data_IF_125868026402
#
_entry.id   IF_125868026402
#
_cell.length_a   1.000
_cell.length_b   1.000
_cell.length_c   1.000
_cell.angle_alpha   90.00
_cell.angle_beta   90.00
_cell.angle_gamma   90.00
#
_symmetry.space_group_name_H-M   'P 1'
#
loop_
_entity.id
_entity.type
_entity.pdbx_description
1 polymer ?
#
# COMPACT_ATOMS: atom_id res chain seq x y z
N UNK A 1 1.90 -15.98 7.62
CA UNK A 1 1.38 -14.91 7.12
C UNK A 1 2.38 -13.52 8.10
N UNK A 2 3.60 -12.55 6.98
CA UNK A 2 4.21 -11.90 8.06
C UNK A 2 4.42 -10.21 7.47
N UNK A 3 4.59 -9.32 8.43
CA UNK A 3 4.20 -8.01 8.21
C UNK A 3 5.37 -7.15 8.28
N UNK A 4 5.80 -6.32 7.31
CA UNK A 4 6.31 -5.45 7.35
C UNK A 4 7.73 -6.53 7.42
N UNK A 5 8.88 -6.45 7.98
CA UNK A 5 10.00 -7.10 8.44
C UNK A 5 9.97 -8.76 7.76
N UNK A 6 8.59 -9.38 8.88
CA UNK A 6 8.77 -10.89 8.74
C UNK A 6 8.15 -10.73 7.34
N UNK A 7 7.19 -10.15 6.49
CA UNK A 7 7.15 -10.14 5.17
C UNK A 7 8.54 -10.17 4.23
N UNK A 8 9.16 -9.50 4.36
CA UNK A 8 10.91 -9.39 4.02
C UNK A 8 11.44 -10.80 4.11
N UNK A 9 11.07 -11.21 5.36
CA UNK A 9 11.51 -12.61 5.83
C UNK A 9 10.77 -13.75 5.19
N UNK A 10 9.92 -13.68 5.14
CA UNK A 10 9.26 -14.56 4.13
C UNK A 10 9.52 -14.56 2.62
N UNK A 11 9.37 -13.44 1.58
CA UNK A 11 10.15 -13.33 0.51
C UNK A 11 11.56 -14.16 0.74
N UNK A 12 12.54 -13.57 1.57
CA UNK A 12 13.65 -14.24 1.48
C UNK A 12 13.94 -15.50 1.52
N UNK A 13 13.13 -16.02 2.70
CA UNK A 13 12.65 -17.42 2.87
C UNK A 13 12.76 -18.34 1.53
N UNK A 14 11.53 -17.58 0.98
CA UNK A 14 11.30 -18.22 -0.47
C UNK A 14 12.49 -18.44 -1.64
N UNK A 15 13.04 -17.41 -1.81
CA UNK A 15 14.15 -16.65 -2.52
C UNK A 15 15.96 -17.90 -1.92
N UNK A 16 15.76 -18.07 -0.85
CA UNK A 16 16.74 -18.89 -0.58
C UNK A 16 16.33 -20.03 -0.64
N UNK A 17 15.25 -21.27 -1.51
CA UNK A 17 14.61 -21.96 -0.99
C UNK A 17 14.26 -22.76 -0.24
N UNK A 18 14.01 -21.72 1.12
CA UNK A 18 13.64 -22.38 2.38
C UNK A 18 12.45 -23.53 2.88
N UNK A 19 11.76 -22.74 1.13
CA UNK A 19 9.96 -23.56 1.34
C UNK A 19 10.89 -25.24 1.00
N UNK A 20 11.44 -26.19 0.61
CA UNK A 20 11.98 -27.70 0.32
C UNK A 20 12.75 -27.85 2.05
N UNK A 21 11.72 -28.69 2.63
CA UNK A 21 12.88 -29.20 3.61
C UNK A 21 13.90 -29.79 3.39
N UNK A 22 14.64 -30.51 4.59
CA UNK A 22 15.99 -31.44 4.30
C UNK A 22 15.46 -32.76 3.94
N UNK A 23 14.11 -33.32 3.49
CA UNK A 23 13.65 -34.02 2.74
C UNK A 23 13.16 -34.10 1.87
N UNK A 24 13.23 -32.73 1.12
CA UNK A 24 12.72 -32.19 0.03
C UNK A 24 11.24 -31.83 -0.32
N UNK A 25 9.95 -31.76 1.40
CA UNK A 25 9.13 -31.24 1.36
C UNK A 25 8.80 -30.32 1.56
N UNK A 26 7.22 -29.93 1.32
CA UNK A 26 6.83 -28.17 1.12
C UNK A 26 6.52 -28.24 2.68
N UNK A 27 7.25 -26.69 2.99
CA UNK A 27 7.26 -26.39 4.51
C UNK A 27 6.25 -25.46 4.82
N UNK A 28 5.81 -24.32 4.08
CA UNK A 28 4.43 -23.89 3.86
C UNK A 28 3.99 -23.81 2.66
N UNK A 29 2.43 -24.11 2.78
CA UNK A 29 1.60 -24.23 1.84
C UNK A 29 0.83 -22.97 1.54
N UNK A 30 1.07 -22.35 2.13
CA UNK A 30 0.91 -20.66 1.94
C UNK A 30 1.58 -19.23 2.59
N UNK A 31 1.85 -18.76 1.86
CA UNK A 31 2.66 -17.49 1.99
C UNK A 31 1.50 -16.11 1.92
N UNK A 32 1.64 -15.41 2.85
CA UNK A 32 1.16 -13.82 2.97
C UNK A 32 2.16 -12.50 3.13
N UNK A 33 2.40 -12.32 2.47
CA UNK A 33 3.86 -10.59 2.12
C UNK A 33 2.76 -9.33 2.57
N UNK A 34 3.28 -9.18 3.69
CA UNK A 34 2.12 -7.83 3.86
C UNK A 34 2.74 -6.81 4.30
N UNK A 35 3.06 -5.54 3.46
CA UNK A 35 3.51 -4.47 3.28
C UNK A 35 5.09 -4.45 3.66
N UNK A 36 5.38 -5.59 2.95
CA UNK A 36 7.27 -5.97 2.40
C UNK A 36 7.56 -4.90 1.51
N UNK A 37 6.67 -3.90 1.04
CA UNK A 37 7.21 -3.34 -0.74
C UNK A 37 7.69 -4.41 -1.22
N UNK A 38 9.51 -3.92 -2.25
CA UNK A 38 9.65 -4.67 -3.33
C UNK A 38 10.78 -5.63 -2.36
N UNK A 39 11.12 -5.22 -1.30
CA UNK A 39 12.54 -5.96 -0.89
C UNK A 39 12.53 -7.12 -0.41
N UNK A 40 13.58 -7.46 0.17
CA UNK A 40 14.01 -8.72 0.80
C UNK A 40 14.51 -8.71 2.03
N UNK A 41 14.81 -9.37 2.86
CA UNK A 41 15.15 -9.22 3.87
C UNK A 41 16.94 -9.42 4.21
N UNK A 42 17.47 -8.51 4.90
CA UNK A 42 18.88 -8.51 5.18
C UNK A 42 19.35 -9.72 5.94
N UNK A 43 19.46 -10.94 5.68
CA UNK A 43 20.22 -11.73 6.34
C UNK A 43 21.49 -12.70 6.37
N UNK A 44 21.61 -13.27 4.77
CA UNK A 44 22.72 -14.26 4.28
C UNK A 44 23.42 -13.77 3.45
N UNK A 45 24.21 -12.24 3.89
CA UNK A 45 25.29 -11.49 3.01
C UNK A 45 26.15 -11.14 4.09
N UNK A 46 27.65 -10.62 3.80
CA UNK A 46 28.39 -10.25 4.30
C UNK A 46 28.26 -8.46 5.28
N UNK A 47 27.92 -8.38 6.28
CA UNK A 47 27.39 -7.22 6.77
C UNK A 47 26.03 -7.33 7.12
N UNK A 48 25.20 -7.90 6.98
CA UNK A 48 23.85 -8.31 7.34
C UNK A 48 23.54 -8.11 8.57
N UNK A 49 22.32 -6.96 8.10
CA UNK A 49 21.77 -6.41 9.65
C UNK A 49 19.90 -6.46 9.19
N UNK A 50 19.40 -7.49 10.07
CA UNK A 50 18.27 -7.88 9.87
C UNK A 50 16.92 -7.17 10.24
N UNK A 51 17.41 -6.13 10.90
CA UNK A 51 16.85 -5.38 11.51
C UNK A 51 16.78 -3.78 10.25
N UNK A 52 17.75 -3.91 9.37
CA UNK A 52 17.38 -2.71 8.37
C UNK A 52 16.21 -2.66 7.06
N UNK A 53 15.60 -1.60 7.26
CA UNK A 53 14.63 -1.94 6.09
C UNK A 53 14.71 -0.87 4.95
N UNK A 54 14.49 -0.51 3.72
CA UNK A 54 14.36 0.38 3.09
C UNK A 54 13.21 2.06 3.42
N UNK A 55 13.83 2.84 3.63
CA UNK A 55 13.06 4.17 4.01
C UNK A 55 13.66 5.67 3.33
N UNK A 56 12.59 6.71 3.30
CA UNK A 56 13.50 7.86 2.68
C UNK A 56 14.54 8.58 3.05
N UNK A 57 14.72 8.38 4.57
CA UNK A 57 15.61 8.62 5.35
C UNK A 57 16.94 7.82 5.74
N UNK A 58 16.35 6.39 5.47
CA UNK A 58 17.05 5.39 6.46
C UNK A 58 17.60 4.68 5.34
N UNK A 59 18.82 3.56 5.68
CA UNK A 59 19.23 3.12 4.69
C UNK A 59 18.92 3.01 3.31
N UNK A 60 19.22 3.99 3.23
CA UNK A 60 19.24 4.69 1.49
C UNK A 60 20.02 4.27 0.57
N UNK A 61 21.40 3.73 0.99
CA UNK A 61 22.87 3.33 0.35
C UNK A 61 22.89 1.79 0.71
N UNK A 62 21.82 0.95 1.71
CA UNK A 62 22.16 -0.09 2.47
C UNK A 62 21.25 -1.32 1.40
N UNK A 63 21.57 -2.18 1.07
CA UNK A 63 21.41 -3.41 0.07
C UNK A 63 19.54 -3.93 0.73
N UNK A 64 18.84 -2.96 0.65
CA UNK A 64 17.25 -3.80 1.60
C UNK A 64 16.79 -4.26 0.49
N UNK A 65 16.29 -2.73 -0.84
CA UNK A 65 15.67 -3.64 -2.06
C UNK A 65 16.61 -3.75 -2.93
N UNK A 66 17.08 -5.06 -3.01
CA UNK A 66 17.40 -5.63 -3.97
C UNK A 66 16.75 -6.90 -4.83
N UNK A 67 17.00 -6.52 -6.04
CA UNK A 67 16.51 -8.12 -7.04
C UNK A 67 16.91 -9.53 -6.27
N UNK A 68 15.87 -10.31 -6.51
CA UNK A 68 14.61 -10.73 -7.63
C UNK A 68 13.29 -9.60 -6.97
N UNK A 69 12.68 -9.23 -7.35
CA UNK A 69 11.80 -8.20 -7.06
C UNK A 69 10.35 -9.13 -7.10
N UNK A 70 10.22 -9.26 -8.58
CA UNK A 70 8.64 -10.64 -9.19
C UNK A 70 8.27 -11.13 -8.74
N UNK A 71 7.53 -11.82 -8.26
CA UNK A 71 7.42 -13.54 -8.48
C UNK A 71 7.98 -14.23 -8.61
N UNK A 72 8.29 -14.56 -9.94
CA UNK A 72 8.83 -15.54 -10.83
C UNK A 72 10.07 -15.86 -10.86
N UNK A 73 10.91 -14.96 -10.26
CA UNK A 73 12.29 -14.60 -9.76
C UNK A 73 12.59 -14.96 -8.31
N UNK A 74 11.87 -14.40 -7.61
CA UNK A 74 11.22 -14.75 -6.16
C UNK A 74 11.29 -16.73 -6.10
N UNK A 75 10.36 -16.72 -6.60
CA UNK A 75 10.21 -18.33 -6.55
C UNK A 75 10.49 -19.99 -7.22
N UNK A 76 11.78 -19.19 -8.39
CA UNK A 76 12.33 -19.50 -8.96
C UNK A 76 13.17 -21.50 -8.51
N UNK A 77 13.87 -21.05 -7.44
CA UNK A 77 13.87 -22.58 -6.81
C UNK A 77 13.03 -23.26 -6.17
N UNK A 78 11.33 -22.71 -5.35
CA UNK A 78 10.37 -23.47 -4.90
C UNK A 78 10.13 -24.11 -6.35
N UNK A 79 9.92 -23.49 -7.41
CA UNK A 79 9.68 -23.99 -8.90
C UNK A 79 10.44 -25.19 -8.94
N UNK A 80 11.76 -25.42 -9.19
CA UNK A 80 12.58 -26.13 -9.15
C UNK A 80 12.61 -27.65 -8.39
N UNK A 81 12.23 -26.84 -6.71
CA UNK A 81 12.19 -28.20 -6.07
C UNK A 81 10.85 -28.35 -5.52
N UNK A 82 9.93 -27.98 -6.55
CA UNK A 82 8.19 -28.48 -6.51
C UNK A 82 7.92 -28.38 -5.26
N UNK A 83 8.13 -26.84 -4.58
CA UNK A 83 8.08 -26.76 -3.13
C UNK A 83 6.85 -25.64 -3.57
N UNK A 84 5.95 -25.11 -4.50
CA UNK A 84 5.80 -23.31 -5.09
C UNK A 84 4.71 -23.63 -3.77
N UNK A 85 4.37 -22.11 -2.94
CA UNK A 85 3.28 -22.41 -2.29
C UNK A 85 2.43 -21.45 -2.46
N UNK A 86 0.95 -21.04 -2.10
CA UNK A 86 -0.29 -19.97 -2.50
C UNK A 86 0.59 -19.15 -1.85
N UNK A 87 0.41 -17.46 -2.48
CA UNK A 87 1.47 -16.77 -2.28
C UNK A 87 0.13 -15.49 -2.38
N UNK A 88 -0.04 -14.51 -1.57
CA UNK A 88 -0.34 -12.95 -1.41
C UNK A 88 0.68 -12.22 -1.27
N UNK A 89 1.00 -11.44 -1.98
CA UNK A 89 1.69 -9.94 -1.53
C UNK A 89 0.71 -9.24 -2.06
N UNK A 90 0.86 -8.43 -0.35
CA UNK A 90 -0.16 -7.12 -0.39
C UNK A 90 0.64 -6.06 0.47
N UNK A 91 0.01 -4.53 0.14
CA UNK A 91 0.64 -3.28 0.17
C UNK A 91 -0.04 -2.51 -0.06
N UNK A 92 -0.40 -1.31 1.08
CA UNK A 92 -0.60 -0.09 1.02
C UNK A 92 0.16 1.01 -0.05
N UNK A 93 -0.43 2.05 -0.02
CA UNK A 93 -0.30 3.29 -0.63
C UNK A 93 1.15 3.37 -0.54
N UNK A 94 1.78 3.48 1.47
CA UNK A 94 2.80 4.56 1.72
C UNK A 94 4.24 3.02 0.95
N UNK A 95 3.73 1.57 0.79
CA UNK A 95 4.77 0.76 0.08
C UNK A 95 4.99 1.43 -1.05
N UNK A 96 4.26 2.38 -1.96
CA UNK A 96 4.56 2.81 -3.47
C UNK A 96 5.48 4.00 -3.15
N UNK A 97 5.19 4.57 -2.30
CA UNK A 97 6.17 6.04 -1.85
C UNK A 97 7.40 5.61 -1.56
N UNK A 98 7.52 4.62 -0.23
CA UNK A 98 8.42 4.36 0.34
C UNK A 98 9.36 3.12 0.80
N UNK A 99 8.61 2.04 -0.01
CA UNK A 99 9.39 0.72 0.19
C UNK A 99 9.34 -0.02 -1.94
N UNK A 100 9.26 0.80 -2.48
CA UNK A 100 9.55 0.64 -3.77
C UNK A 100 7.93 -0.39 -4.43
N UNK A 101 7.14 -0.85 -3.81
CA UNK A 101 6.10 -1.79 -4.04
C UNK A 101 5.84 -2.32 -5.84
N UNK A 102 5.98 -1.35 -6.42
CA UNK A 102 6.08 -0.82 -7.97
C UNK A 102 6.68 -2.18 -8.53
N UNK A 103 7.57 -2.14 -8.13
CA UNK A 103 8.90 -3.39 -8.48
C UNK A 103 8.34 -5.15 -8.60
N UNK A 104 6.93 -4.84 -7.65
CA UNK A 104 7.02 -6.62 -7.42
C UNK A 104 5.80 -7.17 -8.84
N UNK A 105 5.82 -6.11 -9.95
CA UNK A 105 4.95 -5.99 -10.65
C UNK A 105 4.97 -5.43 -11.86
N UNK A 106 6.78 -4.81 -12.18
CA UNK A 106 6.45 -3.91 -13.49
C UNK A 106 7.65 -4.88 -13.95
N UNK A 107 8.38 -4.23 -15.07
CA UNK A 107 9.41 -5.06 -15.69
C UNK A 107 10.72 -3.91 -14.96
N UNK A 108 12.01 -4.37 -15.35
CA UNK A 108 13.23 -3.71 -14.33
C UNK A 108 13.54 -2.34 -15.17
N UNK A 109 12.40 -2.05 -16.36
CA UNK A 109 12.72 -0.78 -16.95
C UNK A 109 11.61 0.23 -16.71
N UNK A 110 10.39 -0.34 -16.06
CA UNK A 110 9.34 0.17 -15.63
C UNK A 110 8.40 0.26 -16.57
N UNK A 111 8.40 -0.16 -17.79
CA UNK A 111 7.70 0.14 -18.77
C UNK A 111 6.48 -1.07 -18.98
N UNK A 112 6.89 -1.84 -18.58
CA UNK A 112 5.78 -2.78 -18.75
C UNK A 112 5.25 -3.43 -17.56
N UNK A 113 3.55 -4.04 -17.44
CA UNK A 113 3.16 -4.99 -16.22
C UNK A 113 3.61 -6.10 -16.11
N UNK A 114 4.19 -6.87 -15.29
CA UNK A 114 4.24 -8.13 -15.22
C UNK A 114 3.47 -8.87 -14.39
N UNK A 115 2.48 -9.70 -14.10
CA UNK A 115 1.40 -10.11 -13.53
C UNK A 115 1.98 -11.37 -12.34
N UNK A 116 1.27 -11.39 -11.67
CA UNK A 116 1.38 -12.59 -11.25
C UNK A 116 1.22 -14.22 -11.54
N UNK A 117 1.80 -15.02 -11.21
CA UNK A 117 1.41 -16.20 -11.66
C UNK A 117 0.08 -16.70 -11.37
N UNK A 118 -0.04 -18.23 -11.69
CA UNK A 118 -1.69 -18.49 -10.96
C UNK A 118 -1.92 -18.63 -9.67
N UNK A 119 -0.68 -18.66 -9.07
CA UNK A 119 -0.40 -19.18 -7.41
C UNK A 119 -0.27 -18.30 -6.68
N UNK A 120 -0.32 -16.84 -7.14
CA UNK A 120 0.03 -15.87 -6.51
C UNK A 120 -1.55 -14.98 -7.17
N UNK A 121 -1.18 -13.73 -5.74
CA UNK A 121 -2.30 -12.79 -5.99
C UNK A 121 -1.51 -11.53 -5.24
N UNK A 122 -2.08 -10.57 -6.01
CA UNK A 122 -1.59 -8.60 -5.18
C UNK A 122 -2.47 -8.06 -5.36
N UNK A 123 -2.71 -7.98 -3.90
CA UNK A 123 -3.74 -6.88 -3.52
C UNK A 123 -3.10 -5.58 -2.77
N UNK A 124 -3.50 -4.50 -3.45
CA UNK A 124 -3.36 -3.28 -3.11
C UNK A 124 -4.16 -2.44 -2.11
N UNK A 125 -3.62 -2.01 -1.35
CA UNK A 125 -5.13 -1.06 -0.29
C UNK A 125 -4.74 0.20 -0.91
N UNK A 126 -5.84 0.90 -1.70
CA UNK A 126 -5.35 2.27 -1.77
C UNK A 126 -5.97 3.29 -0.61
N UNK A 127 -5.17 4.56 -0.47
CA UNK A 127 -5.52 5.51 0.12
C UNK A 127 -4.93 4.62 1.45
N UNK A 128 -4.23 4.08 2.20
CA UNK A 128 -3.23 3.61 3.01
C UNK A 128 -2.01 3.88 3.57
N UNK A 129 -2.05 3.96 4.65
CA UNK A 129 -0.34 4.32 5.48
C UNK A 129 -0.01 2.89 5.50
N UNK A 130 1.34 2.75 6.34
CA UNK A 130 1.73 1.43 6.48
C UNK A 130 1.29 0.43 7.40
N UNK A 131 0.36 0.72 8.15
CA UNK A 131 -0.49 0.01 9.10
C UNK A 131 -1.70 0.71 9.00
N UNK A 132 -2.76 0.23 9.65
CA UNK A 132 -3.91 0.50 9.40
C UNK A 132 -4.29 1.82 10.30
N UNK A 133 -5.29 2.81 9.66
CA UNK A 133 -5.21 3.80 10.27
C UNK A 133 -6.84 3.79 11.78
N UNK A 134 -6.88 4.80 12.10
CA UNK A 134 -7.58 4.76 13.31
C UNK A 134 -8.68 6.32 13.27
N UNK A 135 -10.02 6.26 13.69
CA UNK A 135 -10.53 7.42 13.93
C UNK A 135 -11.01 7.33 15.61
N UNK A 136 -10.30 8.72 16.17
CA UNK A 136 -9.83 10.08 15.53
C UNK A 136 -8.10 9.56 15.16
N UNK A 137 -7.96 10.63 14.09
CA UNK A 137 -6.25 10.27 13.52
C UNK A 137 -5.28 10.25 14.88
N UNK A 138 -4.58 9.63 14.78
CA UNK A 138 -3.38 9.96 16.38
C UNK A 138 -2.47 10.97 15.59
N UNK A 139 -1.93 11.83 16.76
CA UNK A 139 -1.03 12.85 16.90
C UNK A 139 0.31 12.57 16.50
N UNK A 140 0.90 12.93 15.55
CA UNK A 140 1.78 12.51 14.74
C UNK A 140 2.50 14.36 14.33
N UNK A 141 4.03 14.11 14.49
CA UNK A 141 4.58 15.77 13.53
C UNK A 141 4.59 16.06 12.35
N UNK A 142 3.68 15.40 11.65
CA UNK A 142 3.21 15.51 10.18
C UNK A 142 3.24 16.82 9.78
N UNK A 143 2.59 17.14 8.23
CA UNK A 143 2.30 18.27 7.74
C UNK A 143 1.06 18.21 8.13
N UNK A 144 -0.07 17.08 7.50
CA UNK A 144 -1.01 16.52 7.45
C UNK A 144 -2.16 15.55 8.56
N UNK A 145 -2.86 15.43 9.11
CA UNK A 145 -3.73 14.82 9.84
C UNK A 145 -2.90 13.07 8.90
N UNK A 146 -2.44 12.24 10.25
CA UNK A 146 -2.45 10.68 9.93
C UNK A 146 -3.90 10.19 9.03
N UNK A 147 -3.56 9.50 8.17
CA UNK A 147 -4.77 8.55 6.84
C UNK A 147 -5.17 7.97 8.33
N UNK A 148 -6.54 7.58 7.95
CA UNK A 148 -7.19 6.95 8.72
C UNK A 148 -7.75 5.78 8.59
N UNK A 149 -7.57 5.10 7.19
CA UNK A 149 -8.24 3.93 6.09
C UNK A 149 -7.95 2.55 7.01
N UNK A 150 -8.99 2.17 7.31
CA UNK A 150 -8.51 0.74 8.18
C UNK A 150 -8.89 -0.63 7.19
N UNK A 151 -8.11 -0.77 6.34
CA UNK A 151 -7.87 -2.18 5.43
C UNK A 151 -7.78 -3.40 6.12
N UNK A 152 -7.97 -3.10 7.46
CA UNK A 152 -8.02 -5.02 7.78
C UNK A 152 -9.21 -5.91 8.11
N UNK A 153 -10.73 -4.56 7.54
CA UNK A 153 -11.58 -6.04 7.18
C UNK A 153 -11.69 -6.61 5.95
N UNK A 154 -10.78 -6.04 5.04
CA UNK A 154 -10.49 -6.46 3.86
C UNK A 154 -9.45 -8.15 3.84
N UNK A 155 -8.35 -7.30 4.73
CA UNK A 155 -7.55 -8.72 5.48
C UNK A 155 -8.52 -9.53 5.90
N UNK A 156 -9.20 -9.36 6.70
CA UNK A 156 -9.80 -10.86 7.34
C UNK A 156 -10.51 -11.52 6.40
N UNK A 157 -11.20 -11.11 5.11
CA UNK A 157 -11.91 -11.78 3.92
C UNK A 157 -10.95 -12.01 3.11
N UNK A 158 -9.71 -11.60 3.29
CA UNK A 158 -9.07 -12.22 2.55
C UNK A 158 -8.32 -13.45 2.96
N UNK A 159 -7.82 -13.13 4.39
CA UNK A 159 -7.57 -14.73 5.64
C UNK A 159 -8.23 -16.11 5.09
N UNK A 160 -9.72 -15.56 5.11
CA UNK A 160 -11.07 -16.95 4.92
C UNK A 160 -10.54 -17.15 3.01
N UNK A 161 -10.40 -16.59 2.64
CA UNK A 161 -10.20 -16.69 0.92
C UNK A 161 -8.56 -17.74 0.42
N UNK A 162 -7.75 -16.99 1.46
CA UNK A 162 -6.46 -17.87 1.57
C UNK A 162 -6.68 -19.30 2.08
N UNK A 163 -7.65 -19.40 3.45
CA UNK A 163 -8.22 -20.60 4.14
C UNK A 163 -8.54 -21.43 2.73
N UNK A 164 -9.65 -20.66 2.06
CA UNK A 164 -10.40 -21.34 1.01
C UNK A 164 -9.74 -22.15 0.09
N UNK A 165 -8.13 -21.14 -0.38
CA UNK A 165 -7.75 -21.65 -1.58
C UNK A 165 -6.46 -23.15 -1.44
N UNK A 166 -5.88 -23.15 0.17
CA UNK A 166 -5.20 -23.53 0.74
C UNK A 166 -6.13 -25.36 1.11
N UNK A 167 -7.26 -25.17 1.91
CA UNK A 167 -7.80 -26.31 1.75
C UNK A 167 -8.93 -26.88 1.26
N UNK A 168 -9.27 -26.88 -0.08
CA UNK A 168 -10.41 -26.40 -0.62
C UNK A 168 -10.16 -26.77 -2.46
N UNK A 169 -9.22 -25.93 -2.23
CA UNK A 169 -8.49 -24.99 -3.94
C UNK A 169 -9.49 -24.03 -4.43
N UNK A 170 -10.45 -23.31 -3.39
CA UNK A 170 -11.46 -22.25 -3.85
C UNK A 170 -10.66 -21.48 -4.17
N UNK A 171 -10.46 -20.40 -5.81
CA UNK A 171 -9.61 -19.66 -5.78
C UNK A 171 -10.41 -18.57 -5.06
N UNK A 172 -9.15 -17.69 -4.54
CA UNK A 172 -9.17 -16.04 -3.95
C UNK A 172 -9.73 -15.15 -5.10
N UNK A 173 -10.38 -14.50 -4.51
CA UNK A 173 -10.41 -12.88 -5.50
C UNK A 173 -9.32 -12.78 -6.43
N UNK A 174 -9.60 -12.27 -7.61
CA UNK A 174 -8.57 -11.64 -8.64
C UNK A 174 -7.86 -10.63 -7.93
N UNK A 175 -6.71 -10.14 -8.55
CA UNK A 175 -5.49 -9.63 -8.12
C UNK A 175 -6.03 -8.04 -8.42
N UNK A 176 -5.73 -7.28 -6.93
CA UNK A 176 -6.18 -5.55 -7.23
C UNK A 176 -4.95 -4.92 -7.27
N UNK A 177 -4.74 -4.54 -8.40
CA UNK A 177 -3.76 -3.37 -7.91
C UNK A 177 -3.82 -2.40 -9.22
N UNK A 178 -2.43 -1.64 -9.06
CA UNK A 178 -2.53 -0.38 -10.09
C UNK A 178 -1.57 -0.89 -11.14
N UNK A 179 -1.94 -0.69 -12.83
CA UNK A 179 -1.51 -0.99 -13.97
C UNK A 179 -1.03 0.16 -14.54
N UNK A 180 0.01 -0.26 -15.65
CA UNK A 180 0.43 0.76 -16.73
C UNK A 180 -0.32 0.59 -17.19
N UNK A 181 -0.64 -0.81 -18.14
CA UNK A 181 -1.64 -0.83 -19.02
C UNK A 181 -3.31 -0.24 -19.01
N UNK A 182 -3.03 0.48 -17.65
CA UNK A 182 -4.61 1.11 -17.17
C UNK A 182 -4.37 2.52 -17.10
N UNK A 183 -3.27 3.46 -17.18
CA UNK A 183 -2.76 4.22 -16.70
C UNK A 183 -2.97 4.53 -15.12
N UNK A 184 -3.15 3.75 -14.70
CA UNK A 184 -3.41 3.64 -13.09
C UNK A 184 -2.18 3.66 -12.40
N UNK A 185 -0.70 3.49 -13.11
CA UNK A 185 0.70 3.65 -12.55
C UNK A 185 1.54 4.31 -13.08
N UNK A 186 2.27 5.28 -12.74
CA UNK A 186 2.79 6.65 -13.65
C UNK A 186 3.92 6.86 -12.16
N UNK A 187 4.83 7.77 -12.63
CA UNK A 187 6.17 8.33 -12.50
C UNK A 187 5.84 9.11 -11.69
N UNK A 188 6.78 9.95 -10.79
CA UNK A 188 6.31 10.68 -9.54
C UNK A 188 5.53 12.31 -10.61
N UNK A 189 6.29 12.61 -11.65
CA UNK A 189 6.08 13.86 -12.38
C UNK A 189 4.40 13.85 -13.00
N UNK A 190 4.05 12.76 -13.45
CA UNK A 190 2.86 12.70 -13.88
C UNK A 190 2.02 11.77 -12.76
N UNK A 191 2.04 12.27 -11.69
CA UNK A 191 1.00 12.08 -10.42
C UNK A 191 -0.20 13.31 -10.74
N UNK A 192 -1.29 12.83 -10.95
CA UNK A 192 -2.30 14.00 -11.62
C UNK A 192 -2.72 14.54 -9.90
N UNK A 193 -2.14 14.51 -8.82
CA UNK A 193 -2.58 14.76 -7.27
C UNK A 193 -3.59 16.76 -7.54
N UNK A 194 -4.55 16.51 -6.92
CA UNK A 194 -5.01 18.16 -6.53
C UNK A 194 -4.42 19.03 -6.42
N UNK A 195 -3.99 20.32 -7.48
CA UNK A 195 -3.25 21.56 -6.80
C UNK A 195 -4.44 22.33 -5.53
N UNK A 196 -4.22 22.10 -4.49
CA UNK A 196 -4.79 22.34 -2.78
C UNK A 196 -3.86 23.73 -2.52
N UNK A 197 -4.07 24.85 -2.19
CA UNK A 197 -3.33 26.08 -1.87
C UNK A 197 -3.11 25.47 -0.52
N UNK A 198 -1.58 26.01 -0.55
CA UNK A 198 -0.90 26.11 0.85
C UNK A 198 -0.87 24.49 1.30
N UNK A 199 -1.23 23.34 0.31
CA UNK A 199 -0.63 22.05 0.96
C UNK A 199 1.17 21.86 -0.06
N UNK A 200 2.03 21.18 0.94
CA UNK A 200 2.67 20.99 -0.34
C UNK A 200 2.85 19.30 -0.55
N UNK A 201 2.99 18.78 -1.89
CA UNK A 201 3.17 17.42 -2.01
C UNK A 201 4.43 16.98 -2.32
N UNK A 202 4.81 15.51 -2.27
CA UNK A 202 6.09 15.15 -2.03
C UNK A 202 6.72 15.57 -3.67
N UNK A 203 7.95 15.84 -3.35
CA UNK A 203 8.61 15.80 -5.04
C UNK A 203 9.83 14.44 -5.05
N UNK A 204 9.85 14.06 -4.40
CA UNK A 204 10.57 12.87 -3.92
C UNK A 204 10.42 11.71 -3.15
N UNK A 205 10.61 10.12 -3.79
CA UNK A 205 10.31 9.02 -3.33
C UNK A 205 11.39 8.70 -2.93
N UNK A 206 11.07 6.92 -2.30
CA UNK A 206 12.10 6.09 -2.35
C UNK A 206 11.95 5.23 -3.30
N UNK A 207 13.43 5.41 -3.75
CA UNK A 207 13.97 4.34 -4.94
C UNK A 207 14.79 3.71 -4.36
N UNK A 208 14.59 2.11 -5.29
CA UNK A 208 15.35 1.20 -5.14
C UNK A 208 16.98 1.37 -6.39
N UNK A 209 18.08 0.83 -5.73
CA UNK A 209 19.21 1.00 -6.59
C UNK A 209 19.45 -0.40 -6.63
N UNK A 210 20.26 -0.68 -8.24
CA UNK A 210 21.34 -1.76 -8.48
C UNK A 210 22.24 -1.49 -7.46
N UNK A 211 22.58 -2.70 -6.88
CA UNK A 211 24.02 -2.59 -5.93
C UNK A 211 24.95 -4.03 -6.36
N UNK A 212 25.98 -3.30 -6.09
CA UNK A 212 26.82 -4.45 -6.80
C UNK A 212 27.86 -4.90 -5.60
N UNK A 213 26.92 -6.08 -4.73
CA UNK A 213 27.82 -6.52 -3.48
C UNK A 213 29.05 -7.45 -3.67
N UNK A 214 29.66 -7.45 -5.07
CA UNK A 214 30.94 -8.40 -4.65
C UNK A 214 31.97 -7.52 -4.18
N UNK A 215 31.98 -5.79 -4.43
CA UNK A 215 32.90 -4.85 -3.58
C UNK A 215 32.58 -4.82 -2.37
N UNK A 216 33.68 -4.17 -1.92
CA UNK A 216 33.40 -3.64 -0.23
C UNK A 216 33.90 -2.22 -0.06
N UNK A 217 33.10 -1.01 -0.16
CA UNK A 217 31.85 -1.34 0.04
C UNK A 217 31.15 -1.12 -1.08
N UNK A 218 29.87 -1.73 -0.89
CA UNK A 218 29.23 -2.11 -2.13
C UNK A 218 28.80 -0.73 -3.22
N UNK A 219 29.15 -1.49 -4.47
CA UNK A 219 29.28 0.04 -5.41
C UNK A 219 27.15 0.21 -5.90
N UNK A 220 26.77 1.49 -5.83
CA UNK A 220 25.75 1.94 -6.15
C UNK A 220 25.43 1.84 -7.55
N UNK A 221 25.26 1.65 -8.11
CA UNK A 221 24.47 1.66 -9.90
C UNK A 221 23.20 2.56 -9.90
N UNK A 222 22.49 3.03 -11.75
CA UNK A 222 21.36 3.16 -11.69
C UNK A 222 20.28 2.89 -10.45
N UNK A 223 18.95 3.61 -10.29
CA UNK A 223 17.93 3.42 -9.74
C UNK A 223 17.26 2.65 -10.46
N UNK A 224 16.14 1.81 -9.83
CA UNK A 224 14.70 0.90 -10.63
C UNK A 224 13.85 2.16 -10.03
N UNK A 225 13.03 1.99 -11.98
CA UNK A 225 12.25 2.78 -12.21
C UNK A 225 10.94 2.36 -11.05
N UNK A 226 11.29 3.46 -10.37
CA UNK A 226 9.41 3.44 -9.29
C UNK A 226 8.39 4.00 -9.81
N UNK A 227 7.67 3.87 -9.87
CA UNK A 227 6.17 4.07 -10.40
C UNK A 227 5.25 4.28 -8.63
N UNK A 228 3.96 4.79 -9.04
CA UNK A 228 2.79 5.53 -8.06
C UNK A 228 1.85 5.36 -8.41
N UNK A 229 0.63 4.78 -7.79
CA UNK A 229 -0.69 4.91 -8.24
C UNK A 229 -1.30 6.04 -8.48
N UNK A 230 -2.13 6.06 -9.66
CA UNK A 230 -2.94 7.13 -9.93
C UNK A 230 -4.02 7.66 -9.44
N UNK A 231 -4.30 8.94 -9.05
CA UNK A 231 -5.15 9.60 -8.48
C UNK A 231 -6.47 9.94 -9.04
N UNK A 232 -7.83 9.92 -8.68
CA UNK A 232 -8.61 10.61 -9.12
C UNK A 232 -8.71 12.27 -9.14
N UNK A 233 -9.27 13.11 -9.08
CA UNK A 233 -9.61 14.62 -8.70
C UNK A 233 -10.14 15.17 -7.71
N UNK A 234 -9.97 13.89 -7.11
CA UNK A 234 -10.17 13.99 -5.04
C UNK A 234 -8.71 13.66 -4.37
N UNK A 235 -7.54 13.67 -5.46
CA UNK A 235 -6.13 12.89 -5.28
C UNK A 235 -6.76 11.40 -4.01
N UNK A 236 -7.32 10.98 -4.75
CA UNK A 236 -8.09 9.28 -3.73
C UNK A 236 -7.33 8.47 -5.16
N UNK A 237 -6.76 7.54 -4.79
CA UNK A 237 -6.70 6.32 -5.50
C UNK A 237 -7.16 5.58 -6.25
N UNK A 238 -6.91 5.60 -7.58
CA UNK A 238 -8.15 4.54 -8.65
C UNK A 238 -8.21 3.22 -8.44
N UNK A 239 -7.26 2.37 -8.09
CA UNK A 239 -6.96 1.14 -8.39
C UNK A 239 -6.75 0.13 -7.26
N UNK A 240 -6.64 -0.92 -7.60
CA UNK A 240 -6.57 -1.86 -5.85
C UNK A 240 -7.87 -1.67 -5.58
N UNK A 241 -7.94 -2.56 -4.08
CA UNK A 241 -9.12 -2.67 -2.69
C UNK A 241 -9.00 -1.06 -1.83
N UNK A 242 -10.17 -0.23 -3.10
CA UNK A 242 -10.28 1.16 -2.08
C UNK A 242 -11.54 0.52 -1.37
N UNK A 243 -11.23 0.86 0.25
CA UNK A 243 -12.48 0.46 1.34
C UNK A 243 -13.46 1.57 0.74
N UNK A 244 -14.85 1.31 1.56
CA UNK A 244 -16.08 2.30 1.78
C UNK A 244 -15.32 3.88 1.99
N UNK A 245 -14.61 4.30 2.91
CA UNK A 245 -13.76 5.66 3.11
C UNK A 245 -13.36 6.28 1.83
N UNK A 246 -12.69 5.46 1.17
CA UNK A 246 -12.08 5.85 -0.09
C UNK A 246 -12.97 5.40 -1.29
N UNK A 247 -14.07 5.13 -1.31
CA UNK A 247 -15.16 5.25 -2.02
C UNK A 247 -15.94 6.07 -1.96
N UNK A 248 -16.46 6.42 -0.69
CA UNK A 248 -17.25 7.70 -0.50
C UNK A 248 -16.32 8.73 0.50
N UNK A 249 -15.56 9.44 0.05
CA UNK A 249 -14.28 9.92 0.42
C UNK A 249 -14.91 11.31 1.56
N UNK A 250 -14.47 11.46 2.48
CA UNK A 250 -14.43 12.73 3.10
C UNK A 250 -13.36 13.50 2.89
N UNK A 251 -12.14 12.75 2.93
CA UNK A 251 -10.85 13.50 2.25
C UNK A 251 -9.98 12.99 1.53
N UNK A 252 -9.11 13.33 1.02
CA UNK A 252 -8.17 12.83 0.23
C UNK A 252 -7.28 12.01 1.44
N UNK A 253 -7.37 10.17 0.85
CA UNK A 253 -6.15 9.54 1.76
C UNK A 253 -4.77 9.03 0.93
N UNK A 254 -3.40 9.47 1.76
CA UNK A 254 -2.67 9.50 0.79
C UNK A 254 -1.43 8.47 1.26
N UNK A 255 -0.88 7.99 0.38
CA UNK A 255 0.35 6.89 0.87
C UNK A 255 1.28 7.69 1.50
N UNK A 256 1.78 9.28 1.47
CA UNK A 256 2.44 10.20 2.08
C UNK A 256 1.62 11.00 3.12
N UNK A 257 3.08 11.21 3.83
CA UNK A 257 2.74 12.76 4.28
C UNK A 257 3.90 13.71 4.39
N UNK A 258 3.86 14.23 4.76
CA UNK A 258 5.64 15.17 4.48
C UNK A 258 5.64 15.81 6.49
N UNK A 259 6.83 15.70 6.39
CA UNK A 259 7.13 16.62 8.26
C UNK A 259 6.72 17.58 8.40
N UNK A 260 6.67 18.01 9.52
CA UNK A 260 5.73 18.99 10.28
C UNK A 260 7.03 20.17 10.06
N UNK A 261 6.59 21.47 10.14
CA UNK A 261 7.73 22.32 10.49
C UNK A 261 8.34 22.51 11.54
N UNK A 262 7.47 22.09 12.53
CA UNK A 262 8.58 22.08 14.13
C UNK A 262 9.42 20.98 14.16
N UNK A 263 9.68 20.08 13.16
CA UNK A 263 10.63 19.13 13.09
C UNK A 263 11.87 18.83 12.42
N UNK A 264 11.37 19.99 11.43
CA UNK A 264 12.50 20.25 10.19
C UNK A 264 11.77 19.61 9.35
N UNK A 265 12.93 19.82 8.06
CA UNK A 265 13.11 19.11 6.45
C UNK A 265 11.50 18.87 6.10
N UNK A 266 11.31 20.42 5.52
CA UNK A 266 9.61 20.03 5.07
C UNK A 266 9.05 19.40 3.81
N UNK A 267 10.06 19.27 3.05
CA UNK A 267 10.09 18.62 1.63
C UNK A 267 10.37 16.97 1.96
N UNK A 268 10.62 16.59 3.03
CA UNK A 268 10.35 14.90 3.12
C UNK A 268 9.50 14.33 3.43
N UNK A 269 9.65 13.13 3.05
CA UNK A 269 8.72 12.23 3.93
C UNK A 269 8.59 11.99 5.04
N UNK A 270 7.21 11.59 5.95
CA UNK A 270 7.10 11.32 6.77
C UNK A 270 7.18 9.77 7.30
N UNK A 271 7.79 9.30 7.66
CA UNK A 271 8.00 7.43 7.78
C UNK A 271 6.84 7.21 8.45
N UNK A 272 6.56 6.19 7.39
CA UNK A 272 4.92 5.04 7.56
C UNK A 272 3.84 5.81 7.86
N UNK A 273 3.54 6.73 7.23
CA UNK A 273 2.67 7.89 7.59
C UNK A 273 2.01 8.24 6.62
N UNK A 274 0.80 8.25 6.41
CA UNK A 274 -0.14 8.89 5.40
C UNK A 274 -0.54 10.13 5.28
N UNK A 275 -1.43 10.55 4.44
CA UNK A 275 -2.23 11.87 4.79
C UNK A 275 -3.50 11.69 5.17
N UNK A 276 -4.59 12.21 5.77
CA UNK A 276 -5.70 12.27 5.69
C UNK A 276 -5.55 14.09 5.38
N UNK A 277 -6.47 14.55 4.19
CA UNK A 277 -6.69 15.98 3.90
C UNK A 277 -8.09 16.05 3.65
N UNK A 278 -8.65 16.50 5.18
CA UNK A 278 -10.22 16.45 4.93
C UNK A 278 -10.61 17.43 3.57
N UNK A 279 -11.94 17.17 3.10
CA UNK A 279 -12.91 18.32 2.35
C UNK A 279 -13.11 19.54 3.01
N UNK A 280 -13.09 20.30 2.46
CA UNK A 280 -14.10 21.69 2.75
C UNK A 280 -15.57 21.11 2.97
N UNK A 281 -16.13 21.33 4.61
CA UNK A 281 -17.04 21.23 4.45
C UNK A 281 -18.57 22.10 3.68
N UNK A 282 -18.45 23.20 3.63
CA UNK A 282 -19.21 23.54 2.65
C UNK A 282 -18.40 24.58 1.39
N UNK A 283 -19.41 24.69 0.50
CA UNK A 283 -18.76 25.43 -0.71
C UNK A 283 -18.37 26.96 -0.41
N UNK A 284 -18.90 27.89 0.51
CA UNK A 284 -18.30 28.54 0.75
C UNK A 284 -16.20 28.43 1.60
N UNK A 285 -16.39 27.95 2.36
CA UNK A 285 -14.96 26.96 2.85
C UNK A 285 -14.43 26.62 1.55
N UNK A 286 -15.04 25.72 0.74
CA UNK A 286 -14.39 25.27 -0.53
C UNK A 286 -13.60 26.49 -1.09
N UNK A 287 -14.42 27.81 -1.63
CA UNK A 287 -13.68 28.76 -2.58
C UNK A 287 -13.25 29.64 -1.61
N UNK A 288 -12.98 29.59 -0.27
CA UNK A 288 -12.15 30.40 0.82
C UNK A 288 -10.86 30.11 0.68
N UNK A 289 -10.96 28.49 0.52
CA UNK A 289 -9.50 27.65 0.62
C UNK A 289 -9.30 27.13 -0.73
N UNK A 290 -9.98 27.75 -1.50
CA UNK A 290 -9.32 27.90 -3.48
C UNK A 290 -9.32 26.37 -3.47
N UNK A 291 -10.17 25.46 -2.83
CA UNK A 291 -10.04 23.89 -3.09
C UNK A 291 -10.34 23.58 -3.74
N UNK A 292 -10.06 22.53 -5.21
CA UNK A 292 -10.86 22.21 -6.31
C UNK A 292 -11.56 20.89 -5.98
N UNK A 293 -11.53 20.67 -4.66
CA UNK A 293 -12.40 19.06 -4.37
C UNK A 293 -13.57 19.86 -4.08
N UNK A 294 -14.88 19.02 -4.30
CA UNK A 294 -15.91 19.33 -3.96
C UNK A 294 -16.23 18.85 -2.68
N UNK A 295 -17.00 20.05 -1.63
CA UNK A 295 -17.01 20.05 -0.26
C UNK A 295 -17.90 19.36 0.44
N UNK A 296 -17.99 18.41 1.49
CA UNK A 296 -18.68 17.46 2.51
C UNK A 296 -20.73 17.71 1.57
N UNK A 297 -20.60 19.13 1.95
CA UNK A 297 -22.23 19.87 1.61
C UNK A 297 -22.20 19.27 0.20
N UNK A 298 -21.70 19.66 -0.76
CA UNK A 298 -21.28 19.77 -1.87
C UNK A 298 -21.99 18.09 -2.41
N UNK A 299 -21.34 17.24 -1.95
CA UNK A 299 -21.37 15.83 -2.24
C UNK A 299 -22.30 14.88 -1.50
N UNK A 300 -22.52 15.52 -0.25
CA UNK A 300 -23.56 14.29 1.11
C UNK A 300 -24.63 15.49 1.40
N UNK A 301 -25.94 15.53 1.10
CA UNK A 301 -26.93 16.03 0.91
C UNK A 301 -27.15 16.28 2.95
N UNK A 302 -26.61 14.76 3.68
CA UNK A 302 -27.02 14.50 5.05
C UNK A 302 -25.70 13.22 5.28
N UNK A 303 -25.35 13.36 6.70
CA UNK A 303 -24.63 12.23 7.02
C UNK A 303 -25.59 10.77 6.87
N UNK A 304 -26.81 10.89 6.87
CA UNK A 304 -27.79 9.51 6.48
C UNK A 304 -27.19 9.64 4.98
N UNK A 305 -27.38 10.03 4.07
CA UNK A 305 -27.06 10.02 2.77
C UNK A 305 -25.92 9.19 2.39
N UNK A 306 -25.05 9.80 3.16
CA UNK A 306 -23.32 9.59 3.28
C UNK A 306 -23.35 7.87 3.77
N UNK A 307 -23.78 7.64 4.96
CA UNK A 307 -23.86 6.09 5.58
C UNK A 307 -24.67 5.01 4.49
N UNK A 308 -25.46 5.21 4.09
CA UNK A 308 -26.03 5.10 2.65
C UNK A 308 -25.39 4.24 2.16
N UNK A 309 -24.93 5.39 1.00
CA UNK A 309 -23.26 5.31 0.21
C UNK A 309 -22.25 4.37 0.72
N UNK A 310 -22.01 4.61 2.08
CA UNK A 310 -21.10 3.80 2.47
C UNK A 310 -21.23 2.31 2.74
N UNK A 311 -22.55 1.70 3.34
CA UNK A 311 -23.23 0.32 3.08
C UNK A 311 -23.21 -0.33 1.72
N UNK A 312 -23.57 0.66 0.96
CA UNK A 312 -23.72 0.04 -0.87
C UNK A 312 -22.04 0.10 -0.82
N UNK A 313 -20.87 0.65 -0.94
CA UNK A 313 -20.00 0.68 -0.77
C UNK A 313 -19.14 -0.74 -0.25
N UNK A 314 -19.86 -0.60 0.84
CA UNK A 314 -19.50 -1.91 1.79
C UNK A 314 -19.71 -3.15 1.25
N UNK A 315 -21.22 -3.67 1.32
CA UNK A 315 -21.86 -4.43 0.43
C UNK A 315 -21.37 -5.01 -0.94
N UNK A 316 -21.59 -4.18 -1.87
CA UNK A 316 -20.26 -4.20 -2.90
C UNK A 316 -19.01 -4.85 -2.92
N UNK A 317 -17.93 -4.68 -1.86
CA UNK A 317 -16.89 -5.45 -1.50
C UNK A 317 -17.39 -6.62 -1.13
N UNK A 318 -18.10 -7.24 0.11
CA UNK A 318 -18.75 -8.17 -0.13
C UNK A 318 -19.21 -9.18 -0.85
N UNK A 319 -19.87 -9.00 -2.06
CA UNK A 319 -20.02 -9.50 -3.10
C UNK A 319 -19.15 -9.91 -4.17
N UNK A 320 -18.12 -8.96 -3.79
CA UNK A 320 -16.31 -9.08 -4.45
C UNK A 320 -15.82 -10.20 -3.53
N UNK A 321 -16.56 -10.46 -2.56
CA UNK A 321 -15.68 -11.15 -1.19
C UNK A 321 -14.40 -10.31 -0.76
N UNK A 322 -14.23 -9.63 -0.99
CA UNK A 322 -13.40 -8.27 -0.72
C UNK A 322 -13.52 -7.76 1.17
N UNK A 323 -14.75 -7.96 1.51
CA UNK A 323 -14.97 -7.49 2.86
C UNK A 323 -15.89 -9.00 3.47
N UNK A 324 -16.21 -8.77 4.21
CA UNK A 324 -17.27 -10.12 5.10
C UNK A 324 -18.21 -9.10 5.72
N UNK A 325 -19.18 -9.76 5.66
CA UNK A 325 -20.78 -9.31 5.55
C UNK A 325 -20.90 -9.27 7.17
N UNK A 326 -20.33 -9.48 7.89
CA UNK A 326 -20.28 -8.83 9.05
C UNK A 326 -19.47 -8.12 9.81
N UNK A 327 -18.87 -7.54 9.18
CA UNK A 327 -17.80 -6.45 9.11
C UNK A 327 -18.78 -4.78 8.56
N UNK A 328 -19.63 -5.21 7.95
CA UNK A 328 -20.54 -3.99 7.66
C UNK A 328 -20.97 -2.79 8.03
N UNK A 329 -21.18 -3.68 9.36
CA UNK A 329 -22.13 -3.04 10.11
C UNK A 329 -21.05 -1.96 10.91
N UNK A 330 -20.26 -2.56 11.37
CA UNK A 330 -18.35 -1.66 12.00
C UNK A 330 -17.91 -0.71 11.05
N UNK A 331 -17.67 -0.76 10.01
CA UNK A 331 -17.68 0.05 8.26
C UNK A 331 -18.61 1.51 8.64
N UNK A 332 -19.76 1.13 8.68
CA UNK A 332 -20.97 1.77 8.92
C UNK A 332 -20.29 2.88 9.85
N UNK A 333 -20.41 2.09 11.41
CA UNK A 333 -20.16 2.88 12.61
C UNK A 333 -18.95 3.77 12.16
N UNK A 334 -18.07 3.16 11.67
CA UNK A 334 -16.32 3.66 11.91
C UNK A 334 -16.57 5.10 10.86
N UNK A 335 -17.23 4.44 9.48
CA UNK A 335 -17.67 6.23 8.84
C UNK A 335 -18.33 7.46 9.59
N UNK A 336 -19.19 7.05 10.08
CA UNK A 336 -20.30 7.90 11.00
C UNK A 336 -19.52 8.80 12.29
N UNK A 337 -18.61 7.89 13.02
CA UNK A 337 -17.64 8.54 13.96
C UNK A 337 -16.46 9.74 12.90
N UNK A 338 -16.22 8.98 11.84
CA UNK A 338 -15.28 9.66 10.98
C UNK A 338 -16.34 11.11 9.83
N UNK A 339 -17.36 10.86 9.80
CA UNK A 339 -17.75 12.17 9.49
C UNK A 339 -18.19 12.90 10.85
N UNK A 340 -18.39 12.14 12.19
CA UNK A 340 -18.48 13.51 13.15
C UNK A 340 -17.11 14.18 13.51
N UNK A 341 -16.23 13.70 12.70
CA UNK A 341 -14.35 14.00 13.25
C UNK A 341 -14.70 15.18 12.33
N UNK A 342 -14.67 15.00 11.05
CA UNK A 342 -14.47 15.87 10.09
C UNK A 342 -15.04 17.18 10.19
N UNK A 343 -16.70 17.19 10.37
CA UNK A 343 -16.83 18.41 10.53
C UNK A 343 -16.71 19.28 12.05
N UNK A 344 -15.93 18.03 13.13
CA UNK A 344 -15.35 19.08 14.44
C UNK A 344 -14.44 19.63 13.60
N UNK A 345 -13.58 19.61 12.85
CA UNK A 345 -12.29 20.23 12.31
C UNK A 345 -12.70 21.70 11.64
N UNK A 346 -12.36 22.70 12.23
CA UNK A 346 -12.44 23.94 12.16
C UNK A 346 -11.27 24.87 11.11
#
# INVERSE_FOLDING_TARGET
>A
FGVSQSGRFLREFLYDGFNADERGRQAFDGVWAHVAGAGRGSFNFRFAQPSRDGHPFLNVLYPTDVPPFTEQELLARAVKDHVVPKMFFSNGSYEYWGRAASLIHTSPDGKADVPPDNDARIYFFAGSQHGPGSIPPRKVEAQNLPDVNDYRYAQRALLLDMEGWLKDGTAPPESQYPKISKDQLVALGALAFPKIDGLRVPTIKREAYRIDLSVMPPKMGAAYPTLLPQVDQDGNETAGIRMPEVRVPLASYTGWNLRAKAIGAQDELYSMVGSYIPFPHDKVERENRKDPRESIAERYPSKHVYLEKITEAAQELVKQRLLLESDVTKIRDRAAAEWDYVLTLN
#
